data_IF_136264281498
#
_entry.id   IF_136264281498
#
_cell.length_a   1.000
_cell.length_b   1.000
_cell.length_c   1.000
_cell.angle_alpha   90.00
_cell.angle_beta   90.00
_cell.angle_gamma   90.00
#
_symmetry.space_group_name_H-M   'P 1'
#
loop_
_entity.id
_entity.type
_entity.pdbx_description
1 polymer ?
#
# COMPACT_ATOMS: atom_id res chain seq x y z
N UNK A 1 -9.00 -23.77 1.56
CA UNK A 1 -9.32 -22.57 1.08
C UNK A 1 -7.97 -21.84 0.01
N UNK A 2 -8.35 -21.99 -1.11
CA UNK A 2 -7.17 -22.29 -2.26
C UNK A 2 -7.53 -20.38 -2.74
N UNK A 3 -8.30 -20.04 -2.59
CA UNK A 3 -8.48 -18.47 -3.07
C UNK A 3 -8.18 -16.90 -2.66
N UNK A 4 -7.54 -17.15 -1.20
CA UNK A 4 -6.71 -15.85 -1.19
C UNK A 4 -5.56 -16.02 -1.56
N UNK A 5 -4.78 -16.77 -2.12
CA UNK A 5 -3.17 -16.09 -3.09
C UNK A 5 -3.58 -16.25 -4.45
N UNK A 6 -3.99 -16.93 -4.86
CA UNK A 6 -5.07 -16.34 -6.23
C UNK A 6 -5.38 -15.02 -6.67
N UNK A 7 -5.72 -13.94 -5.38
CA UNK A 7 -6.17 -13.02 -6.01
C UNK A 7 -4.50 -11.66 -6.13
N UNK A 8 -3.61 -11.81 -5.47
CA UNK A 8 -2.58 -10.94 -5.88
C UNK A 8 -1.76 -11.52 -7.32
N UNK A 9 -2.02 -12.94 -7.58
CA UNK A 9 -1.83 -13.24 -8.66
C UNK A 9 -1.97 -12.96 -9.94
N UNK A 10 -3.89 -12.84 -9.34
CA UNK A 10 -4.64 -12.18 -10.65
C UNK A 10 -3.83 -11.23 -10.83
N UNK A 11 -3.43 -9.94 -10.10
CA UNK A 11 -3.44 -8.69 -10.42
C UNK A 11 -2.30 -8.56 -11.10
N UNK A 12 -1.19 -9.45 -10.40
CA UNK A 12 0.04 -9.44 -11.28
C UNK A 12 -0.05 -9.81 -12.73
N UNK A 13 -1.01 -10.80 -13.19
CA UNK A 13 -0.61 -11.27 -13.99
C UNK A 13 -1.96 -10.69 -15.40
N UNK A 14 -2.41 -9.77 -14.62
CA UNK A 14 -3.24 -8.22 -15.48
C UNK A 14 -2.21 -7.46 -15.73
N UNK A 15 -1.55 -6.90 -15.09
CA UNK A 15 -0.35 -6.21 -15.67
C UNK A 15 0.36 -6.65 -16.42
N UNK A 16 0.74 -7.68 -16.33
CA UNK A 16 1.59 -8.29 -17.32
C UNK A 16 0.78 -8.31 -18.85
N UNK A 17 -0.32 -8.55 -18.38
CA UNK A 17 -0.84 -8.61 -20.41
C UNK A 17 -0.96 -7.20 -20.51
N UNK A 18 -1.41 -6.38 -19.62
CA UNK A 18 -1.42 -4.99 -19.75
C UNK A 18 -0.39 -4.14 -20.29
N UNK A 19 0.69 -4.57 -19.98
CA UNK A 19 1.78 -4.34 -20.32
C UNK A 19 2.18 -5.13 -21.76
N UNK A 20 2.08 -6.57 -21.76
CA UNK A 20 1.76 -6.66 -23.37
C UNK A 20 1.12 -6.50 -24.88
N UNK A 21 0.29 -5.67 -23.77
CA UNK A 21 -0.38 -4.24 -24.92
C UNK A 21 0.21 -2.86 -25.10
N UNK A 22 1.18 -2.88 -24.39
CA UNK A 22 1.41 -1.53 -24.49
C UNK A 22 0.56 -0.24 -23.37
N UNK A 23 -0.24 -0.92 -22.65
CA UNK A 23 -0.70 -0.04 -21.83
C UNK A 23 -0.19 -0.32 -20.16
N UNK A 24 1.25 0.56 -20.47
CA UNK A 24 1.94 1.13 -19.18
C UNK A 24 1.84 1.04 -18.33
N UNK A 25 0.59 2.63 -18.44
CA UNK A 25 0.41 3.39 -16.49
C UNK A 25 -0.93 2.21 -16.12
N UNK A 26 -1.74 1.40 -16.89
CA UNK A 26 -2.34 0.24 -16.19
C UNK A 26 -1.72 -0.64 -15.74
N UNK A 27 -0.93 -1.00 -16.41
CA UNK A 27 0.12 -2.31 -15.80
C UNK A 27 0.91 -1.88 -14.65
N UNK A 28 1.64 -0.75 -14.35
CA UNK A 28 2.09 0.24 -13.34
C UNK A 28 1.28 -0.06 -12.28
N UNK A 29 -0.35 0.28 -12.56
CA UNK A 29 -1.49 0.42 -11.59
C UNK A 29 -2.29 -0.73 -10.99
N UNK A 30 -1.51 -1.98 -11.92
CA UNK A 30 -2.03 -3.53 -11.55
C UNK A 30 -0.99 -3.90 -10.68
N UNK A 31 0.21 -3.82 -10.65
CA UNK A 31 1.58 -3.94 -9.80
C UNK A 31 1.16 -3.11 -9.00
N UNK A 32 1.24 -1.78 -8.87
CA UNK A 32 1.13 -1.23 -7.56
C UNK A 32 -0.51 -1.74 -5.88
N UNK A 33 -1.06 -1.99 -6.55
CA UNK A 33 -2.38 -2.66 -6.56
C UNK A 33 -2.19 -4.02 -5.53
N UNK A 34 -1.25 -4.82 -6.22
CA UNK A 34 -0.62 -5.73 -6.19
C UNK A 34 0.47 -6.18 -5.00
N UNK A 35 1.16 -5.18 -5.11
CA UNK A 35 1.79 -5.13 -3.76
C UNK A 35 1.64 -4.50 -2.71
N UNK A 36 0.13 -3.64 -2.94
CA UNK A 36 -0.66 -2.53 -1.55
C UNK A 36 -1.50 -3.88 -0.91
N UNK A 37 -1.93 -4.96 -1.70
CA UNK A 37 -2.78 -6.02 -1.11
C UNK A 37 -1.37 -7.02 -0.59
N UNK A 38 -0.84 -6.65 -0.79
CA UNK A 38 0.37 -7.54 -0.61
C UNK A 38 1.02 -7.59 0.79
N UNK A 39 1.46 -6.20 0.92
CA UNK A 39 2.16 -5.50 2.21
C UNK A 39 0.88 -5.51 3.60
N UNK A 40 -0.08 -5.46 2.88
CA UNK A 40 -1.26 -5.18 4.69
C UNK A 40 -0.90 -6.62 4.98
N UNK A 41 -0.67 -7.67 4.50
CA UNK A 41 -0.27 -9.12 5.19
C UNK A 41 0.94 -8.87 6.25
N UNK A 42 1.76 -7.78 5.87
CA UNK A 42 3.19 -7.81 6.50
C UNK A 42 3.03 -7.22 7.56
N UNK A 43 2.57 -6.23 7.81
CA UNK A 43 1.71 -5.07 8.75
C UNK A 43 1.31 -5.83 10.12
N UNK A 44 0.59 -7.01 9.82
CA UNK A 44 0.57 -7.91 10.93
C UNK A 44 1.37 -8.68 11.43
N UNK A 45 2.47 -8.69 10.67
CA UNK A 45 3.95 -9.11 11.47
C UNK A 45 4.98 -8.33 12.27
N UNK A 46 4.57 -6.81 12.28
CA UNK A 46 5.11 -6.19 13.38
C UNK A 46 4.56 -6.45 14.69
N UNK A 47 5.25 -6.59 15.84
CA UNK A 47 4.94 -6.77 16.97
C UNK A 47 4.07 -5.38 17.40
N UNK A 48 2.80 -5.35 17.13
CA UNK A 48 1.80 -5.07 17.34
C UNK A 48 0.69 -5.05 18.66
N UNK A 49 0.63 -6.02 19.47
CA UNK A 49 -0.10 -6.40 20.56
C UNK A 49 0.38 -5.43 22.00
N UNK A 50 1.78 -5.62 22.06
CA UNK A 50 1.83 -5.06 23.56
C UNK A 50 2.43 -3.21 23.80
N UNK A 51 2.58 -2.76 22.47
CA UNK A 51 3.29 -1.02 22.38
C UNK A 51 1.80 -0.51 21.85
N UNK A 52 0.48 -0.70 21.99
CA UNK A 52 -0.61 -0.20 22.08
C UNK A 52 -1.14 0.69 23.55
N UNK A 53 -0.58 0.21 24.66
CA UNK A 53 -0.80 1.06 25.86
C UNK A 53 -0.17 2.03 26.11
N UNK A 54 0.99 2.40 25.43
CA UNK A 54 1.70 3.55 26.06
C UNK A 54 0.98 4.63 25.18
N UNK A 55 0.54 4.17 24.09
CA UNK A 55 0.43 5.18 22.90
C UNK A 55 -0.71 5.83 23.39
N UNK A 56 -1.89 5.14 23.40
CA UNK A 56 -2.79 5.96 23.90
C UNK A 56 -2.65 6.56 25.34
N UNK A 57 -1.45 7.21 25.69
CA UNK A 57 -0.95 8.52 26.83
C UNK A 57 -1.32 9.93 26.19
N UNK A 58 -1.13 9.71 24.32
CA UNK A 58 -1.20 10.95 23.41
C UNK A 58 -2.73 11.18 23.13
N UNK A 59 -3.95 10.12 23.36
CA UNK A 59 -5.17 11.06 23.38
C UNK A 59 -5.78 11.29 24.60
N UNK A 60 -4.78 11.15 25.66
CA UNK A 60 -5.46 12.14 26.52
C UNK A 60 -5.00 13.37 26.56
N UNK A 61 -3.66 13.98 26.45
CA UNK A 61 -3.27 15.17 24.89
C UNK A 61 -4.65 15.92 24.55
N UNK A 62 -4.72 14.92 23.69
CA UNK A 62 -5.84 15.71 22.61
C UNK A 62 -7.12 16.29 23.28
N UNK A 63 -7.31 15.12 24.21
CA UNK A 63 -8.59 15.38 25.31
C UNK A 63 -8.42 16.90 25.97
N UNK A 64 -7.12 16.52 26.78
CA UNK A 64 -6.78 18.03 27.58
C UNK A 64 -6.57 19.02 26.80
N UNK A 65 -5.89 19.30 25.36
CA UNK A 65 -6.09 20.76 24.70
C UNK A 65 -7.12 20.82 24.35
N UNK A 66 -8.52 20.17 24.42
CA UNK A 66 -9.93 21.32 24.31
C UNK A 66 -9.95 22.04 25.31
N UNK A 67 -9.52 22.39 26.21
CA UNK A 67 -9.24 23.47 27.46
C UNK A 67 -8.36 24.58 27.07
N UNK A 68 -7.60 24.21 25.89
CA UNK A 68 -6.98 25.76 25.33
C UNK A 68 -7.22 26.49 24.22
N UNK A 69 -7.18 27.88 24.09
CA UNK A 69 -7.17 28.54 23.24
C UNK A 69 -8.10 27.90 21.45
N UNK A 70 -9.17 27.89 20.79
CA UNK A 70 -9.55 26.68 20.20
C UNK A 70 -8.64 26.98 18.45
N UNK A 71 -7.95 28.31 18.30
CA UNK A 71 -7.19 28.42 17.03
C UNK A 71 -5.48 27.77 17.58
N UNK A 72 -4.95 27.57 18.95
CA UNK A 72 -3.97 26.95 19.22
C UNK A 72 -4.21 25.56 19.37
N UNK A 73 -5.63 25.38 19.69
CA UNK A 73 -6.02 23.90 19.68
C UNK A 73 -5.95 22.88 18.05
N UNK A 74 -6.68 24.04 17.20
CA UNK A 74 -6.33 23.16 15.93
C UNK A 74 -4.72 22.89 15.40
N UNK A 75 -4.18 23.85 15.51
CA UNK A 75 -3.17 24.14 15.35
C UNK A 75 -2.25 22.39 16.09
N UNK A 76 -2.14 22.32 17.27
CA UNK A 76 -1.75 21.20 17.65
C UNK A 76 -1.94 20.27 16.90
N UNK A 77 -3.45 20.05 16.72
CA UNK A 77 -4.41 18.79 16.35
C UNK A 77 -3.43 18.43 15.16
N UNK A 78 -3.52 19.31 13.88
CA UNK A 78 -2.75 19.14 12.69
C UNK A 78 -1.24 18.46 13.29
N UNK A 79 -0.82 19.07 14.19
CA UNK A 79 0.84 18.40 14.39
C UNK A 79 1.05 17.49 14.45
N UNK A 80 0.03 16.81 15.48
CA UNK A 80 -0.47 15.42 16.22
C UNK A 80 -0.51 14.71 14.90
N UNK A 81 -1.54 15.14 14.19
CA UNK A 81 -2.13 14.06 12.93
C UNK A 81 -0.49 13.70 12.22
N UNK A 82 -0.03 14.96 11.67
CA UNK A 82 1.03 15.49 10.89
C UNK A 82 2.22 14.06 11.80
N UNK A 83 2.62 13.78 12.42
CA UNK A 83 3.36 13.15 13.63
C UNK A 83 2.71 11.71 12.95
N UNK A 84 1.55 11.34 13.43
CA UNK A 84 0.54 10.22 13.63
C UNK A 84 1.07 9.88 12.05
N UNK A 85 0.95 10.57 11.02
CA UNK A 85 0.90 10.25 9.63
C UNK A 85 2.28 9.48 9.56
N UNK A 86 3.68 10.66 9.82
CA UNK A 86 4.96 9.96 9.80
C UNK A 86 5.31 9.30 10.64
N UNK A 87 5.11 8.61 11.73
CA UNK A 87 5.37 7.39 12.16
C UNK A 87 4.87 5.99 11.47
N UNK A 88 3.27 5.71 11.31
CA UNK A 88 2.49 4.87 10.61
C UNK A 88 3.49 5.10 8.94
N UNK A 89 3.69 5.56 8.58
CA UNK A 89 4.64 5.70 7.34
C UNK A 89 5.97 4.96 7.88
N UNK A 90 6.47 5.38 8.52
CA UNK A 90 7.92 4.97 9.01
C UNK A 90 7.74 3.73 9.39
N UNK A 91 6.83 3.34 10.42
CA UNK A 91 6.77 1.72 10.68
C UNK A 91 6.40 0.89 9.36
N UNK A 92 5.49 1.33 8.04
CA UNK A 92 5.49 0.72 7.01
C UNK A 92 6.38 0.65 6.37
N UNK A 93 7.44 1.43 6.18
CA UNK A 93 8.61 1.42 5.24
C UNK A 93 9.47 0.50 6.46
N UNK A 94 9.50 0.56 7.72
CA UNK A 94 10.39 -0.43 8.34
C UNK A 94 10.02 -2.09 8.29
N UNK A 95 8.32 -2.03 8.10
CA UNK A 95 7.88 -3.45 7.77
C UNK A 95 8.15 -4.24 6.59
N UNK A 96 8.27 -3.46 5.23
CA UNK A 96 8.65 -3.53 4.12
C UNK A 96 10.23 -4.05 3.78
N UNK A 97 11.12 -2.62 4.71
CA UNK A 97 12.79 -2.92 4.69
C UNK A 97 13.04 -4.54 5.04
N UNK A 98 12.36 -4.55 6.55
CA UNK A 98 12.67 -5.96 7.37
C UNK A 98 12.25 -7.26 6.83
N UNK A 99 11.33 -6.95 5.95
CA UNK A 99 10.81 -8.22 4.81
C UNK A 99 11.63 -9.06 3.96
N UNK A 100 13.01 -7.84 3.82
CA UNK A 100 14.21 -8.49 3.23
C UNK A 100 14.07 -7.44 1.90
N UNK A 101 13.10 -6.14 1.39
CA UNK A 101 13.06 -5.71 -0.15
C UNK A 101 14.50 -4.28 0.36
N UNK A 102 15.15 -4.34 -0.71
CA UNK A 102 16.30 -3.17 -0.17
C UNK A 102 15.41 -1.88 -0.07
N UNK A 103 16.04 -0.92 0.47
CA UNK A 103 15.45 0.50 0.00
C UNK A 103 15.69 0.93 -0.71
N UNK A 104 16.74 0.73 -1.55
CA UNK A 104 16.94 1.41 -2.47
C UNK A 104 15.92 1.04 -3.51
N UNK A 105 15.74 -0.05 -4.19
CA UNK A 105 14.47 -0.73 -4.91
C UNK A 105 13.40 -0.13 -4.51
N UNK A 106 12.87 -0.27 -2.94
CA UNK A 106 11.87 -0.03 -2.54
C UNK A 106 11.61 1.49 -3.23
N UNK A 107 12.40 2.44 -2.45
CA UNK A 107 12.78 4.24 -3.11
C UNK A 107 12.43 4.57 -4.85
N UNK A 108 12.96 3.70 -5.62
CA UNK A 108 12.38 3.36 -6.62
C UNK A 108 11.72 3.24 -7.27
N UNK A 109 10.64 1.89 -6.48
CA UNK A 109 9.47 1.41 -6.54
C UNK A 109 8.68 2.84 -6.37
N UNK A 110 8.71 3.77 -5.71
CA UNK A 110 7.62 4.71 -5.19
C UNK A 110 7.43 5.59 -6.25
N UNK A 111 8.96 5.70 -6.99
CA UNK A 111 8.99 6.57 -7.97
C UNK A 111 8.54 6.08 -9.45
N UNK A 112 8.81 5.44 -9.26
CA UNK A 112 7.83 4.65 -11.03
C UNK A 112 6.68 3.91 -10.98
N UNK A 113 5.44 4.41 -9.63
CA UNK A 113 4.44 4.20 -9.13
C UNK A 113 3.75 5.35 -8.94
N UNK A 114 2.19 5.43 -9.60
CA UNK A 114 1.43 6.35 -8.61
C UNK A 114 0.99 6.81 -7.57
N UNK A 115 0.33 7.66 -6.81
CA UNK A 115 0.00 7.29 -4.80
C UNK A 115 -1.65 6.58 -6.12
N UNK A 116 -1.70 5.35 -4.70
CA UNK A 116 -2.66 4.56 -5.19
C UNK A 116 -3.44 4.74 -3.68
N UNK A 117 -4.46 5.04 -3.60
CA UNK A 117 -5.51 4.94 -1.83
C UNK A 117 -6.33 3.59 -2.32
N UNK A 118 -6.76 2.54 -1.21
CA UNK A 118 -7.84 1.89 -1.20
C UNK A 118 -8.99 2.60 -0.17
N UNK A 119 -9.93 3.20 -0.76
CA UNK A 119 -11.27 3.71 0.13
C UNK A 119 -11.84 2.15 0.55
N UNK A 120 -13.00 2.70 1.66
CA UNK A 120 -13.33 1.86 2.75
C UNK A 120 -14.79 0.94 1.79
N UNK A 121 -15.21 1.46 0.77
CA UNK A 121 -15.85 0.81 -0.18
C UNK A 121 -15.43 -0.50 -1.17
N UNK A 122 -13.87 -0.13 -0.77
CA UNK A 122 -13.00 -1.06 -1.73
C UNK A 122 -12.66 -0.73 -3.06
N UNK A 123 -13.10 0.24 -3.36
CA UNK A 123 -13.02 1.47 -4.99
C UNK A 123 -11.06 1.64 -4.20
N UNK A 124 -10.64 1.75 -5.54
CA UNK A 124 -9.21 2.67 -5.70
C UNK A 124 -9.47 4.32 -6.58
N UNK A 125 -8.57 5.05 -5.81
CA UNK A 125 -8.32 6.44 -6.45
C UNK A 125 -6.39 6.22 -6.78
N UNK A 126 -6.33 6.59 -8.22
CA UNK A 126 -5.40 6.73 -8.29
C UNK A 126 -5.08 8.42 -8.77
N UNK A 127 -4.09 8.80 -7.52
CA UNK A 127 -3.46 9.90 -8.00
C UNK A 127 -2.12 9.89 -8.90
N UNK A 128 -1.80 10.54 -9.94
CA UNK A 128 -1.04 10.73 -10.83
C UNK A 128 -0.42 12.35 -10.25
N UNK A 129 0.81 12.14 -9.93
CA UNK A 129 1.85 13.31 -10.33
C UNK A 129 2.02 13.77 -11.72
N UNK A 130 2.34 15.13 -11.83
CA UNK A 130 2.37 16.15 -13.15
C UNK A 130 3.31 15.39 -13.92
N UNK A 131 2.78 14.57 -14.87
CA UNK A 131 3.67 14.25 -16.16
C UNK A 131 4.00 12.93 -16.00
N UNK A 132 3.61 12.11 -14.84
CA UNK A 132 3.32 10.70 -14.50
C UNK A 132 3.23 9.91 -16.03
N UNK A 133 4.18 9.58 -16.66
CA UNK A 133 4.16 8.52 -17.76
C UNK A 133 4.75 7.15 -17.77
N UNK A 134 4.64 5.78 -17.58
CA UNK A 134 5.79 4.98 -17.52
C UNK A 134 6.01 4.35 -18.76
N UNK A 135 7.35 4.50 -19.06
CA UNK A 135 7.76 3.51 -20.29
C UNK A 135 7.38 2.42 -20.03
N UNK A 136 8.02 1.53 -20.90
CA UNK A 136 7.78 -0.13 -21.18
C UNK A 136 9.04 -0.72 -20.31
N UNK A 137 10.18 0.03 -20.17
CA UNK A 137 10.99 -0.78 -19.35
C UNK A 137 10.74 -0.49 -17.49
N UNK A 138 9.98 0.42 -17.32
CA UNK A 138 9.73 1.31 -16.30
C UNK A 138 8.42 0.27 -15.68
N UNK A 139 7.82 0.06 -16.08
CA UNK A 139 6.48 -0.86 -16.33
C UNK A 139 7.31 -2.19 -16.11
N UNK A 140 7.94 -2.53 -16.54
CA UNK A 140 8.87 -4.35 -16.46
C UNK A 140 9.32 -4.00 -15.21
N UNK A 141 10.43 -3.26 -15.22
CA UNK A 141 10.57 -3.21 -13.87
C UNK A 141 9.89 -3.45 -12.64
N UNK A 142 8.72 -2.19 -12.78
CA UNK A 142 7.65 -2.32 -11.57
C UNK A 142 7.23 -3.91 -10.97
N UNK A 143 6.72 -4.61 -12.46
CA UNK A 143 6.27 -5.87 -12.22
C UNK A 143 7.30 -6.57 -11.50
N UNK A 144 8.16 -6.43 -12.43
CA UNK A 144 9.28 -7.78 -12.02
C UNK A 144 9.64 -7.41 -10.28
N UNK A 145 9.83 -6.07 -9.72
CA UNK A 145 9.74 -6.00 -8.24
C UNK A 145 9.00 -6.44 -7.76
N UNK A 146 7.68 -5.90 -8.22
CA UNK A 146 6.41 -6.64 -7.28
C UNK A 146 6.43 -7.62 -7.08
N UNK A 147 6.64 -8.87 -8.16
CA UNK A 147 7.07 -10.19 -8.29
C UNK A 147 7.88 -10.84 -7.44
N UNK A 148 8.87 -10.01 -7.17
CA UNK A 148 10.41 -10.73 -6.17
C UNK A 148 9.69 -10.36 -4.82
N UNK A 149 9.12 -9.05 -4.79
CA UNK A 149 9.11 -8.94 -3.34
C UNK A 149 7.98 -10.11 -2.19
N UNK A 150 6.65 -10.03 -3.65
CA UNK A 150 5.51 -10.94 -3.41
C UNK A 150 6.57 -12.74 -3.19
N UNK A 151 6.98 -13.06 -3.56
CA UNK A 151 7.72 -14.48 -3.97
C UNK A 151 8.72 -14.68 -2.19
N UNK A 152 9.63 -13.49 -2.21
CA UNK A 152 10.01 -13.29 -1.06
C UNK A 152 9.41 -13.71 0.43
N UNK A 153 7.85 -12.98 0.52
CA UNK A 153 7.23 -12.81 1.74
C UNK A 153 6.49 -14.28 1.35
N UNK A 154 6.22 -15.21 0.87
CA UNK A 154 5.77 -16.29 0.51
C UNK A 154 6.82 -17.15 0.96
N UNK A 155 8.04 -17.14 0.67
CA UNK A 155 9.36 -17.56 1.27
C UNK A 155 9.98 -17.67 2.44
N UNK A 156 9.44 -16.52 3.10
CA UNK A 156 9.62 -16.39 4.54
C UNK A 156 8.48 -16.98 5.41
N UNK A 157 7.24 -17.63 5.10
CA UNK A 157 6.41 -17.90 5.74
C UNK A 157 5.28 -17.16 6.26
N UNK A 158 5.51 -15.75 5.85
CA UNK A 158 4.46 -14.86 5.72
C UNK A 158 3.09 -15.49 4.94
N UNK A 159 2.08 -15.32 5.86
CA UNK A 159 0.57 -15.79 5.30
C UNK A 159 0.16 -14.23 4.72
N UNK A 160 0.19 -14.80 3.17
CA UNK A 160 -0.15 -13.55 2.54
C UNK A 160 -1.84 -13.82 2.66
N UNK A 161 -2.57 -13.30 3.86
CA UNK A 161 -4.00 -13.64 3.76
C UNK A 161 -4.52 -11.97 3.58
N UNK A 162 -5.80 -12.13 2.55
CA UNK A 162 -6.66 -11.25 2.24
C UNK A 162 -7.80 -11.00 3.32
N UNK A 163 -8.49 -9.60 4.02
CA UNK A 163 -9.77 -9.44 4.47
C UNK A 163 -10.48 -9.62 3.28
N UNK A 164 -12.05 -10.44 3.76
CA UNK A 164 -12.95 -9.86 3.07
C UNK A 164 -13.62 -9.09 2.25
N UNK A 165 -13.07 -7.93 3.13
CA UNK A 165 -13.38 -6.71 2.59
C UNK A 165 -12.04 -6.28 1.30
N UNK A 166 -11.18 -6.31 1.62
CA UNK A 166 -10.05 -6.30 0.49
C UNK A 166 -9.63 -7.43 -0.60
N UNK A 167 -10.94 -8.25 -0.81
CA UNK A 167 -11.34 -8.93 -1.57
C UNK A 167 -11.93 -8.78 -2.32
N UNK A 168 -13.41 -7.88 -2.08
CA UNK A 168 -14.23 -7.48 -3.13
C UNK A 168 -13.81 -5.89 -3.31
N UNK A 169 -12.44 -5.38 -2.62
CA UNK A 169 -11.87 -4.38 -3.38
C UNK A 169 -10.92 -4.54 -4.52
N UNK A 170 -10.34 -5.41 -4.31
CA UNK A 170 -9.56 -6.49 -5.52
C UNK A 170 -9.95 -6.51 -6.63
N UNK A 171 -11.42 -7.29 -6.84
CA UNK A 171 -11.78 -7.80 -7.36
C UNK A 171 -12.96 -6.57 -8.67
N UNK A 172 -13.07 -5.52 -7.37
CA UNK A 172 -13.43 -4.75 -8.36
C UNK A 172 -12.31 -3.54 -9.22
N UNK A 173 -11.74 -3.76 -8.33
CA UNK A 173 -10.20 -3.08 -9.42
C UNK A 173 -9.70 -4.02 -10.64
N UNK A 174 -9.87 -5.24 -10.48
CA UNK A 174 -9.66 -6.19 -11.75
C UNK A 174 -10.28 -6.06 -12.65
N UNK A 175 -11.43 -5.79 -12.61
CA UNK A 175 -12.85 -5.39 -13.33
C UNK A 175 -12.76 -4.51 -13.76
N UNK A 176 -12.52 -2.88 -13.33
CA UNK A 176 -12.02 -1.75 -13.70
C UNK A 176 -11.33 -1.64 -15.13
N UNK A 177 -9.90 -2.59 -14.43
CA UNK A 177 -8.79 -2.53 -15.16
C UNK A 177 -9.13 -3.43 -16.17
N UNK A 178 -9.99 -4.33 -16.24
CA UNK A 178 -10.12 -5.13 -17.52
C UNK A 178 -11.09 -4.49 -18.39
N UNK A 179 -12.49 -3.73 -18.01
CA UNK A 179 -13.71 -3.40 -18.49
C UNK A 179 -13.17 -1.94 -19.21
N UNK A 180 -12.41 -0.97 -18.82
CA UNK A 180 -11.69 0.30 -19.73
C UNK A 180 -11.28 -0.07 -20.76
N UNK A 181 -12.06 -0.52 -21.95
CA UNK A 181 -12.09 -0.45 -23.58
C UNK A 181 -12.46 0.67 -24.35
#
# INVERSE_FOLDING_TARGET
MPYRQELRKRLLLAGYRLHEKNQYLESVIAAKLAFIYASYSIRRFLPSDDFNSDFFVISSISSELRQLDSRLSHKIEDVIRKIYDKITESQDYSAIISSGVSFSDYKRYERLTPSVTLTLDGSYVVQMGANFNPDSESSSWVLSFVEQAIVKWQLAGINLELNDQLLVSCNNAIQKLTEEK
#
